data_IF_272802585665
#
_entry.id   IF_272802585665
#
_cell.length_a   1.000
_cell.length_b   1.000
_cell.length_c   1.000
_cell.angle_alpha   90.00
_cell.angle_beta   90.00
_cell.angle_gamma   90.00
#
_symmetry.space_group_name_H-M   'P 1'
#
loop_
_entity.id
_entity.type
_entity.pdbx_description
1 polymer ?
#
# COMPACT_ATOMS: atom_id res chain seq x y z
N UNK A 1 11.97 -15.07 25.81
CA UNK A 1 13.02 -15.06 25.02
C UNK A 1 13.40 -15.20 23.93
N UNK A 2 12.90 -14.21 22.88
CA UNK A 2 14.21 -13.39 22.86
C UNK A 2 13.29 -12.34 21.72
N UNK A 3 13.42 -11.09 22.05
CA UNK A 3 13.55 -9.42 21.74
C UNK A 3 14.23 -8.58 22.03
N UNK A 4 14.90 -7.97 20.46
CA UNK A 4 15.63 -7.01 20.16
C UNK A 4 16.81 -7.19 20.27
N UNK A 5 17.62 -7.51 19.49
CA UNK A 5 19.21 -7.92 18.94
C UNK A 5 20.33 -6.45 19.05
N UNK A 6 19.75 -5.36 18.92
CA UNK A 6 20.47 -4.40 19.11
C UNK A 6 19.04 -2.81 18.68
N UNK A 7 19.50 -1.44 19.46
CA UNK A 7 18.24 -0.73 19.21
C UNK A 7 19.74 0.48 19.00
N UNK A 8 19.89 1.61 18.33
CA UNK A 8 20.59 2.53 17.64
C UNK A 8 20.28 3.71 17.76
N UNK A 9 21.15 4.79 18.68
CA UNK A 9 20.29 6.55 18.61
C UNK A 9 20.08 6.87 17.27
N UNK A 10 18.81 7.80 17.06
CA UNK A 10 18.87 8.34 16.15
C UNK A 10 19.73 9.10 15.96
N UNK A 11 20.60 9.42 15.03
CA UNK A 11 21.91 10.58 14.40
C UNK A 11 20.80 11.28 13.34
N UNK A 12 21.21 12.55 13.62
CA UNK A 12 20.76 13.87 12.51
C UNK A 12 22.09 13.60 10.95
N UNK A 13 21.54 12.96 10.22
CA UNK A 13 22.27 13.18 8.88
C UNK A 13 21.90 14.14 8.42
N UNK A 14 23.58 14.60 8.07
CA UNK A 14 24.16 16.30 7.19
C UNK A 14 23.82 15.91 5.80
N UNK A 15 23.02 16.74 4.76
CA UNK A 15 23.41 16.56 3.35
C UNK A 15 24.94 16.35 2.93
N UNK A 16 25.42 14.80 2.70
CA UNK A 16 26.36 14.49 2.42
C UNK A 16 26.91 15.42 0.77
N UNK A 17 25.79 15.57 0.04
CA UNK A 17 25.96 16.45 -1.05
C UNK A 17 24.71 16.81 -1.62
N UNK A 18 24.86 17.96 -2.37
CA UNK A 18 23.62 18.23 -3.39
C UNK A 18 23.52 18.12 -4.87
N UNK A 19 25.04 17.25 -5.20
CA UNK A 19 25.37 16.24 -6.77
C UNK A 19 25.77 14.98 -6.47
N UNK A 20 24.47 14.80 -6.47
CA UNK A 20 24.26 13.30 -6.57
C UNK A 20 25.28 12.66 -7.70
N UNK A 21 25.30 13.22 -8.71
CA UNK A 21 26.36 12.31 -9.73
C UNK A 21 27.79 12.51 -9.59
N UNK A 22 28.33 13.62 -8.44
CA UNK A 22 30.21 13.61 -8.21
C UNK A 22 30.28 12.76 -7.17
N UNK A 23 29.08 12.73 -6.09
CA UNK A 23 29.26 12.31 -4.77
C UNK A 23 29.77 10.47 -4.99
N UNK A 24 28.38 9.65 -6.22
CA UNK A 24 28.72 8.75 -6.64
C UNK A 24 30.49 8.03 -7.88
N UNK A 25 30.97 9.50 -7.75
CA UNK A 25 31.92 9.32 -8.58
C UNK A 25 32.04 8.81 -10.21
N UNK A 26 30.94 9.31 -10.31
CA UNK A 26 30.77 9.71 -11.94
C UNK A 26 31.05 10.38 -12.86
N UNK A 27 31.60 10.02 -14.28
CA UNK A 27 32.28 11.19 -14.76
C UNK A 27 31.13 11.79 -15.74
N UNK A 28 31.52 13.12 -15.78
CA UNK A 28 30.41 14.09 -15.96
C UNK A 28 30.09 13.82 -18.07
N UNK A 29 31.36 12.74 -18.95
CA UNK A 29 31.18 12.32 -19.69
C UNK A 29 30.93 11.09 -20.10
N UNK A 30 29.44 10.39 -20.22
CA UNK A 30 29.13 9.11 -20.23
C UNK A 30 28.84 8.65 -21.72
N UNK A 31 29.20 7.56 -22.32
CA UNK A 31 28.65 7.12 -23.21
C UNK A 31 27.19 6.59 -23.15
N UNK A 32 26.08 7.34 -23.08
CA UNK A 32 24.90 7.08 -22.67
C UNK A 32 23.92 5.58 -23.93
N UNK A 33 23.64 4.17 -23.15
CA UNK A 33 22.92 3.23 -23.50
C UNK A 33 21.21 3.07 -23.36
N UNK A 34 20.85 4.13 -24.36
CA UNK A 34 19.09 4.38 -24.27
C UNK A 34 18.12 3.19 -23.94
N UNK A 35 18.92 1.62 -24.39
CA UNK A 35 17.70 0.77 -24.25
C UNK A 35 18.59 0.07 -22.75
N UNK A 36 19.00 0.51 -22.07
CA UNK A 36 19.25 0.43 -20.30
C UNK A 36 18.69 1.62 -19.39
N UNK A 37 19.03 2.57 -19.97
CA UNK A 37 18.58 4.05 -19.30
C UNK A 37 17.02 4.19 -19.26
N UNK A 38 16.29 4.01 -20.10
CA UNK A 38 14.92 3.92 -20.24
C UNK A 38 14.30 2.97 -19.27
N UNK A 39 14.77 2.17 -18.63
CA UNK A 39 14.15 1.26 -17.73
C UNK A 39 14.29 1.49 -15.87
N UNK A 40 14.73 2.63 -15.58
CA UNK A 40 15.45 3.77 -14.55
C UNK A 40 14.19 4.15 -14.07
N UNK A 41 13.45 4.02 -13.04
CA UNK A 41 12.85 5.63 -12.39
C UNK A 41 13.66 6.06 -11.80
N UNK A 42 14.25 7.19 -11.65
CA UNK A 42 14.97 8.15 -10.50
C UNK A 42 13.97 8.66 -9.97
N UNK A 43 13.63 8.50 -8.59
CA UNK A 43 12.44 9.21 -7.75
C UNK A 43 13.45 10.30 -7.07
N UNK A 44 12.87 11.41 -7.23
CA UNK A 44 13.45 12.42 -6.60
C UNK A 44 12.92 12.46 -5.37
N UNK A 45 12.95 12.77 -3.92
CA UNK A 45 12.16 13.15 -3.42
C UNK A 45 12.60 14.74 -3.38
N UNK A 46 11.86 15.55 -3.62
CA UNK A 46 11.53 16.60 -3.48
C UNK A 46 11.36 17.23 -2.14
N UNK A 47 12.22 17.89 -1.42
CA UNK A 47 11.77 18.48 -0.31
C UNK A 47 11.55 19.72 0.09
N UNK A 48 11.19 20.19 -1.41
CA UNK A 48 10.92 21.87 -1.81
C UNK A 48 12.18 22.65 -2.28
N UNK A 49 11.78 23.56 -3.08
CA UNK A 49 12.83 24.55 -3.56
C UNK A 49 12.68 25.84 -2.39
N UNK A 50 13.83 26.23 -1.45
CA UNK A 50 14.42 27.00 -0.75
C UNK A 50 14.42 28.36 -1.53
N UNK A 51 13.89 29.24 -1.19
CA UNK A 51 13.93 30.81 -1.67
C UNK A 51 15.51 31.39 -0.89
N UNK A 52 15.78 30.90 0.11
CA UNK A 52 17.06 30.70 0.91
C UNK A 52 18.20 30.37 0.32
N UNK A 53 17.95 28.81 -0.71
CA UNK A 53 19.21 28.20 -0.95
C UNK A 53 20.27 29.23 -2.36
N UNK A 54 21.30 29.03 -1.31
CA UNK A 54 22.37 29.76 -2.45
C UNK A 54 22.21 29.98 -3.96
N UNK A 55 21.71 29.06 -4.73
CA UNK A 55 21.13 29.02 -5.75
C UNK A 55 20.38 29.78 -6.31
N UNK A 56 19.77 30.23 -5.45
CA UNK A 56 18.67 31.56 -5.73
C UNK A 56 19.09 33.21 -5.01
N UNK A 57 20.48 32.77 -5.18
CA UNK A 57 20.68 34.30 -4.43
C UNK A 57 21.42 35.00 -5.57
N UNK A 58 20.75 36.46 -5.14
CA UNK A 58 21.14 37.41 -6.82
C UNK A 58 22.77 37.94 -5.78
N UNK A 59 23.75 37.95 -5.28
CA UNK A 59 24.85 38.10 -5.14
C UNK A 59 25.82 37.65 -6.07
N UNK A 60 26.37 39.01 -6.70
CA UNK A 60 27.20 38.99 -7.96
C UNK A 60 26.22 39.10 -9.50
N UNK A 61 25.02 39.03 -8.98
CA UNK A 61 24.18 39.37 -10.22
C UNK A 61 23.70 41.45 -10.07
N UNK A 62 24.11 41.65 -11.68
CA UNK A 62 23.23 43.13 -11.76
C UNK A 62 22.22 43.18 -11.82
N UNK A 63 21.86 44.87 -11.41
CA UNK A 63 20.33 45.16 -11.53
C UNK A 63 19.67 44.31 -13.11
N UNK A 64 18.46 43.75 -12.60
CA UNK A 64 17.60 43.52 -13.99
C UNK A 64 17.27 44.12 -15.10
N UNK A 65 17.51 43.80 -16.51
CA UNK A 65 17.88 44.66 -17.38
C UNK A 65 16.61 45.05 -17.71
N UNK A 66 16.73 47.02 -18.26
CA UNK A 66 15.66 47.76 -18.37
C UNK A 66 14.42 47.21 -19.46
N UNK A 67 14.70 46.26 -19.78
CA UNK A 67 14.07 45.28 -20.80
C UNK A 67 13.08 44.30 -20.10
N UNK A 68 13.43 43.79 -18.75
CA UNK A 68 12.79 42.90 -18.08
C UNK A 68 11.42 43.55 -17.73
N UNK A 69 10.37 42.98 -17.89
CA UNK A 69 8.83 43.49 -17.58
C UNK A 69 8.28 42.66 -16.55
N UNK A 70 9.48 41.48 -15.69
CA UNK A 70 8.23 40.70 -14.45
C UNK A 70 8.63 41.60 -13.49
N UNK A 71 8.00 40.84 -12.46
CA UNK A 71 7.77 41.65 -11.35
C UNK A 71 8.12 41.11 -10.12
N UNK A 72 8.91 40.97 -9.07
CA UNK A 72 8.73 40.09 -7.42
C UNK A 72 8.08 39.88 -6.98
N UNK A 73 7.30 39.13 -7.42
CA UNK A 73 6.00 38.51 -6.85
C UNK A 73 6.34 37.93 -5.37
N UNK A 74 6.72 38.81 -4.32
CA UNK A 74 6.83 37.86 -2.60
C UNK A 74 5.25 38.24 -2.33
N UNK A 75 4.51 36.75 -1.94
CA UNK A 75 3.14 36.72 -1.74
C UNK A 75 2.18 38.24 -1.08
N UNK A 76 1.69 38.78 -1.67
CA UNK A 76 1.15 39.97 -0.56
C UNK A 76 -0.14 39.48 -0.62
N UNK A 77 -0.56 39.96 0.40
CA UNK A 77 -2.43 39.16 0.66
C UNK A 77 -2.04 37.23 1.33
N UNK A 78 -1.00 36.97 2.19
CA UNK A 78 -0.85 35.59 2.90
C UNK A 78 -1.62 35.65 3.75
N UNK A 79 -2.81 35.35 3.93
CA UNK A 79 -3.77 35.42 4.97
C UNK A 79 -3.69 34.01 5.79
N UNK A 80 -2.59 34.51 7.45
CA UNK A 80 -1.94 33.38 7.75
C UNK A 80 -3.43 32.49 8.92
N UNK A 81 -3.28 31.57 8.30
CA UNK A 81 -4.37 30.46 8.79
C UNK A 81 -3.45 29.86 10.53
N UNK A 82 -4.49 29.31 10.86
CA UNK A 82 -3.74 28.04 12.24
C UNK A 82 -3.06 26.95 11.79
N UNK A 83 -2.40 26.77 10.30
CA UNK A 83 -1.76 25.94 9.93
C UNK A 83 0.04 25.94 10.30
N UNK A 84 0.25 27.36 10.97
CA UNK A 84 1.66 27.70 11.11
C UNK A 84 2.38 27.42 9.77
N UNK A 85 1.67 27.99 8.88
CA UNK A 85 2.47 27.65 7.50
C UNK A 85 3.83 28.49 6.92
N UNK A 86 5.00 28.60 6.72
CA UNK A 86 5.98 29.41 6.49
C UNK A 86 5.54 31.55 6.74
N UNK A 87 6.29 31.94 7.07
CA UNK A 87 6.28 32.95 7.49
C UNK A 87 4.98 33.92 7.77
N UNK A 88 4.12 32.39 8.49
CA UNK A 88 2.70 33.00 9.33
C UNK A 88 3.35 33.35 10.81
N UNK A 89 4.50 32.94 11.03
CA UNK A 89 4.42 32.68 12.89
C UNK A 89 5.49 34.17 13.35
N UNK A 90 5.19 35.49 13.92
CA UNK A 90 6.05 36.11 14.27
C UNK A 90 7.14 35.41 15.56
N UNK A 91 8.28 35.22 14.99
CA UNK A 91 9.65 35.17 15.99
C UNK A 91 9.51 34.88 16.83
N UNK A 92 9.51 36.37 17.40
CA UNK A 92 9.57 37.14 18.22
C UNK A 92 8.13 36.83 19.61
N UNK A 93 7.19 36.03 19.24
CA UNK A 93 5.92 35.52 20.04
C UNK A 93 6.54 34.28 20.60
N UNK A 94 6.89 33.26 19.57
CA UNK A 94 7.09 31.91 19.04
C UNK A 94 8.59 31.35 19.91
N UNK A 95 9.39 32.34 20.05
CA UNK A 95 10.91 31.72 20.61
C UNK A 95 11.01 31.08 21.61
N UNK A 96 11.28 29.82 22.08
CA UNK A 96 11.23 29.17 23.24
C UNK A 96 9.95 28.57 23.55
N UNK A 97 8.89 28.56 22.76
CA UNK A 97 7.47 27.87 23.05
C UNK A 97 7.02 26.76 22.39
N UNK A 98 6.22 26.11 23.22
CA UNK A 98 5.39 25.01 22.36
C UNK A 98 4.50 25.45 21.67
N UNK A 99 4.36 25.46 20.30
CA UNK A 99 3.49 26.11 19.28
C UNK A 99 2.20 24.71 19.06
N UNK A 100 0.88 25.34 18.87
CA UNK A 100 0.31 24.48 18.39
C UNK A 100 -0.12 24.93 16.66
N UNK A 101 -0.73 23.52 16.20
CA UNK A 101 -0.51 23.87 14.69
C UNK A 101 -2.06 23.16 14.17
N UNK A 102 -2.79 23.44 13.25
CA UNK A 102 -3.54 22.06 13.01
C UNK A 102 -3.87 21.43 11.79
N UNK A 103 -2.31 21.24 11.61
CA UNK A 103 -1.92 20.11 10.73
C UNK A 103 -0.71 20.30 10.89
N UNK A 104 -0.04 18.63 10.70
CA UNK A 104 0.91 17.60 10.68
C UNK A 104 2.07 18.66 9.85
N UNK A 105 1.46 19.36 8.75
CA UNK A 105 2.56 20.41 7.97
C UNK A 105 3.23 21.24 8.73
N UNK A 106 2.33 21.81 9.57
CA UNK A 106 2.91 23.03 10.26
C UNK A 106 4.53 23.41 11.03
N UNK A 107 4.60 22.07 11.10
CA UNK A 107 6.28 21.91 11.80
C UNK A 107 6.98 22.79 11.62
N UNK A 108 7.04 22.76 9.70
CA UNK A 108 8.74 23.69 9.17
C UNK A 108 8.43 24.84 9.58
N UNK A 109 6.94 25.79 10.11
CA UNK A 109 6.98 26.94 10.11
C UNK A 109 7.18 27.30 11.15
N UNK A 110 6.62 26.35 12.36
CA UNK A 110 7.38 26.33 13.93
C UNK A 110 9.00 26.42 13.95
N UNK A 111 9.42 25.23 13.46
CA UNK A 111 10.67 25.01 13.53
C UNK A 111 11.35 26.45 12.50
N UNK A 112 11.18 26.96 12.13
CA UNK A 112 12.09 27.88 11.49
C UNK A 112 11.58 29.62 12.41
N UNK A 113 10.37 29.69 12.86
CA UNK A 113 10.23 30.63 13.54
C UNK A 113 10.75 30.50 14.99
N UNK A 114 11.64 29.47 15.48
CA UNK A 114 12.66 29.45 16.32
C UNK A 114 11.76 28.53 17.21
N UNK A 115 10.69 27.91 17.68
CA UNK A 115 9.71 27.73 18.16
C UNK A 115 10.32 26.15 19.03
N UNK A 116 10.22 26.06 20.57
CA UNK A 116 11.03 24.92 21.22
C UNK A 116 10.07 23.81 21.45
N UNK A 117 9.14 23.80 20.94
CA UNK A 117 8.69 22.20 20.02
C UNK A 117 6.91 22.36 19.53
N UNK A 118 6.05 21.56 18.90
CA UNK A 118 4.89 21.87 18.24
C UNK A 118 4.10 20.50 18.80
N UNK A 119 2.88 21.06 19.12
CA UNK A 119 1.78 20.13 19.02
C UNK A 119 1.12 20.52 17.27
N UNK A 120 1.22 18.68 16.89
CA UNK A 120 0.36 19.68 15.30
C UNK A 120 -1.16 18.19 15.49
N UNK A 121 -2.21 19.17 14.65
CA UNK A 121 -3.32 18.31 13.90
C UNK A 121 -2.95 17.44 13.40
N UNK A 122 -3.01 15.85 13.29
CA UNK A 122 -3.55 14.70 12.22
C UNK A 122 -4.59 14.38 11.86
N UNK A 123 -4.64 14.12 10.54
CA UNK A 123 -5.94 13.25 10.05
C UNK A 123 -5.95 11.77 9.83
N UNK A 124 -4.63 11.35 10.38
CA UNK A 124 -4.50 10.20 10.28
C UNK A 124 -4.22 9.26 11.41
N UNK A 125 -4.83 8.23 11.51
CA UNK A 125 -5.25 7.23 12.91
C UNK A 125 -4.03 7.77 13.92
N UNK A 126 -4.41 7.17 15.08
CA UNK A 126 -3.63 7.33 16.20
C UNK A 126 -2.10 6.11 15.62
N UNK A 127 -2.13 5.18 14.66
CA UNK A 127 -1.70 4.39 14.71
C UNK A 127 -0.40 4.56 13.81
N UNK A 128 -0.06 5.73 13.15
CA UNK A 128 0.84 6.37 12.38
C UNK A 128 1.63 7.34 13.11
N UNK A 129 3.02 7.12 12.99
CA UNK A 129 4.17 7.87 13.94
C UNK A 129 4.80 8.92 12.92
N UNK A 130 4.67 10.03 12.98
CA UNK A 130 5.71 11.13 11.91
C UNK A 130 7.30 11.37 12.90
N UNK A 131 8.01 11.69 12.01
CA UNK A 131 9.26 11.83 12.50
C UNK A 131 9.52 13.19 12.26
N UNK A 132 9.65 14.22 13.41
CA UNK A 132 9.55 15.65 12.95
C UNK A 132 11.28 16.00 13.44
N UNK A 133 12.12 17.27 13.06
CA UNK A 133 13.53 17.48 12.90
C UNK A 133 13.65 18.19 14.48
N UNK A 134 12.48 18.16 15.66
CA UNK A 134 12.27 18.73 16.78
C UNK A 134 11.50 18.52 17.26
N UNK A 135 11.30 18.55 19.00
CA UNK A 135 10.38 18.46 19.78
C UNK A 135 8.84 18.13 19.22
N UNK A 136 8.26 17.20 18.61
CA UNK A 136 6.93 17.84 18.29
C UNK A 136 6.10 16.14 18.20
N UNK A 137 4.86 16.36 18.46
CA UNK A 137 3.85 15.39 18.66
C UNK A 137 2.77 15.70 18.08
N UNK A 138 2.38 14.72 16.88
CA UNK A 138 1.32 14.70 16.50
C UNK A 138 -0.79 14.21 17.28
N UNK A 139 -1.32 14.63 16.96
CA UNK A 139 -2.58 14.22 18.08
C UNK A 139 -3.41 14.06 17.14
N UNK A 140 -4.90 13.65 17.93
CA UNK A 140 -5.74 13.33 16.83
C UNK A 140 -6.92 14.19 17.39
N UNK A 141 -7.82 14.73 16.26
CA UNK A 141 -8.51 15.34 16.26
C UNK A 141 -9.43 16.11 17.42
N UNK A 142 -9.57 14.76 18.51
CA UNK A 142 -10.01 15.06 19.42
C UNK A 142 -9.33 15.52 20.75
N UNK A 143 -8.22 14.60 20.85
CA UNK A 143 -6.74 15.18 21.27
C UNK A 143 -6.65 16.89 21.28
N UNK A 144 -6.41 16.98 20.32
CA UNK A 144 -6.19 18.76 19.69
C UNK A 144 -7.30 19.66 19.92
N UNK A 145 -8.46 19.25 20.26
CA UNK A 145 -9.28 20.04 21.02
C UNK A 145 -9.65 20.15 22.18
N UNK A 146 -8.91 18.72 22.64
CA UNK A 146 -8.84 18.91 24.36
C UNK A 146 -7.71 20.14 24.78
N UNK A 147 -6.46 20.16 23.89
CA UNK A 147 -5.33 20.99 23.98
C UNK A 147 -5.87 22.46 24.02
N UNK A 148 -6.61 22.29 22.77
CA UNK A 148 -7.38 24.00 22.71
C UNK A 148 -8.48 24.19 23.90
N UNK A 149 -8.71 23.82 24.22
CA UNK A 149 -9.64 23.82 25.11
C UNK A 149 -8.83 23.96 26.73
N UNK A 150 -8.08 22.98 27.19
CA UNK A 150 -7.15 23.50 27.72
C UNK A 150 -6.51 25.09 27.85
N UNK A 151 -5.62 24.97 26.92
CA UNK A 151 -5.03 26.24 26.45
C UNK A 151 -6.10 27.39 26.82
N UNK A 152 -6.95 27.39 26.58
CA UNK A 152 -7.99 28.56 26.74
C UNK A 152 -8.63 28.65 28.28
N UNK A 153 -8.39 27.99 28.69
CA UNK A 153 -8.69 27.85 30.35
C UNK A 153 -7.73 28.32 31.19
N UNK A 154 -6.69 28.92 30.71
CA UNK A 154 -6.07 29.27 32.02
C UNK A 154 -4.96 30.68 31.07
N UNK A 155 -4.87 31.48 31.76
CA UNK A 155 -3.96 32.86 31.27
C UNK A 155 -2.06 32.18 30.78
N UNK A 156 -1.72 30.65 31.24
CA UNK A 156 -0.15 30.82 31.71
C UNK A 156 -0.84 28.98 31.68
N UNK A 157 -0.85 28.66 30.19
CA UNK A 157 -1.07 27.62 29.69
C UNK A 157 0.97 26.94 29.55
N UNK A 158 1.09 25.53 30.41
CA UNK A 158 2.05 25.23 30.29
C UNK A 158 2.25 23.57 29.61
N UNK A 159 2.96 23.16 28.97
CA UNK A 159 3.23 21.93 28.22
C UNK A 159 4.54 21.04 28.26
N UNK A 160 4.30 19.86 27.97
CA UNK A 160 6.20 18.97 28.04
C UNK A 160 6.11 17.82 26.70
N UNK A 161 6.58 18.03 26.11
CA UNK A 161 6.53 17.30 25.20
C UNK A 161 7.69 15.88 25.44
N UNK A 162 7.30 14.99 25.69
CA UNK A 162 8.23 14.00 26.00
C UNK A 162 8.57 12.43 25.21
N UNK A 163 9.41 12.25 25.29
CA UNK A 163 10.02 11.47 24.44
C UNK A 163 9.46 9.91 24.17
N UNK A 164 9.24 9.75 23.24
CA UNK A 164 8.68 8.58 22.60
C UNK A 164 8.55 6.98 23.36
N UNK A 165 7.64 6.47 23.39
CA UNK A 165 7.66 5.25 24.01
C UNK A 165 6.93 4.26 23.14
N UNK A 166 7.11 2.89 23.11
CA UNK A 166 6.48 1.78 22.31
C UNK A 166 5.33 1.44 23.45
N UNK A 167 4.28 1.47 22.34
CA UNK A 167 3.28 0.59 23.44
C UNK A 167 2.41 -0.26 22.62
N UNK A 168 1.90 -1.54 23.53
CA UNK A 168 1.83 -2.80 22.72
C UNK A 168 -0.19 -1.96 22.44
N UNK A 169 -0.57 -2.00 21.02
CA UNK A 169 -1.74 -1.94 20.23
C UNK A 169 -2.08 -3.81 20.61
N UNK A 170 -3.46 -3.72 21.04
CA UNK A 170 -4.31 -4.86 21.16
C UNK A 170 -4.97 -5.46 19.80
N UNK A 171 -5.82 -3.74 18.85
CA UNK A 171 -6.05 -4.25 17.66
C UNK A 171 -5.65 -4.67 16.67
N UNK A 172 -4.08 -4.73 16.70
CA UNK A 172 -3.22 -5.11 15.52
C UNK A 172 -3.65 -6.72 15.34
N UNK A 173 -3.10 -7.15 14.15
CA UNK A 173 -3.03 -5.92 12.69
C UNK A 173 -4.20 -5.55 12.23
N UNK A 174 -3.87 -4.39 11.86
CA UNK A 174 -5.13 -3.18 10.71
C UNK A 174 -4.27 -3.00 9.77
N UNK A 175 -5.02 -2.84 8.91
CA UNK A 175 -4.49 -2.14 7.09
C UNK A 175 -4.80 -0.75 7.49
N UNK A 176 -3.32 -0.08 7.43
CA UNK A 176 -2.92 1.44 7.14
C UNK A 176 -3.43 1.92 6.68
N UNK A 177 -4.16 3.27 6.73
CA UNK A 177 -4.68 3.93 5.75
C UNK A 177 -4.46 4.28 4.58
N UNK A 178 -2.52 4.93 4.20
CA UNK A 178 -2.31 4.80 3.05
C UNK A 178 -2.14 3.81 2.11
N UNK A 179 -2.32 2.46 2.85
CA UNK A 179 -2.09 1.38 2.10
C UNK A 179 -3.67 1.34 0.61
N UNK A 180 -2.98 1.53 -0.75
CA UNK A 180 -3.79 1.43 -1.75
C UNK A 180 -4.46 0.25 -1.79
N UNK A 181 -6.09 0.76 -1.85
CA UNK A 181 -6.96 -0.33 -1.89
C UNK A 181 -6.96 -0.56 -3.38
N UNK A 182 -7.49 -2.00 -3.30
CA UNK A 182 -8.59 -2.66 -4.71
C UNK A 182 -9.71 -2.22 -5.20
N UNK A 183 -10.06 -2.47 -6.01
CA UNK A 183 -9.77 -3.47 -7.33
C UNK A 183 -8.95 -3.06 -8.09
N UNK A 184 -8.17 -4.25 -8.66
CA UNK A 184 -6.86 -3.79 -9.60
C UNK A 184 -7.72 -3.08 -11.02
N UNK A 185 -7.65 -1.93 -11.07
CA UNK A 185 -7.98 -0.85 -12.05
C UNK A 185 -7.51 -1.60 -13.65
N UNK A 186 -6.48 -2.10 -13.78
CA UNK A 186 -5.68 -3.24 -14.78
C UNK A 186 -6.45 -4.47 -15.27
N UNK A 187 -6.59 -4.90 -13.93
CA UNK A 187 -7.41 -6.42 -14.30
C UNK A 187 -8.44 -6.69 -13.05
N UNK A 188 -9.36 -6.41 -13.44
CA UNK A 188 -10.16 -6.48 -12.13
C UNK A 188 -10.43 -7.92 -11.42
N UNK A 189 -10.51 -8.63 -12.41
CA UNK A 189 -10.66 -9.92 -12.20
C UNK A 189 -9.71 -10.57 -11.51
N UNK A 190 -8.17 -10.17 -10.79
CA UNK A 190 -7.17 -10.25 -10.58
C UNK A 190 -7.34 -9.23 -9.17
N UNK A 191 -7.66 -9.53 -8.09
CA UNK A 191 -7.62 -9.50 -6.60
C UNK A 191 -6.30 -9.14 -6.40
N UNK A 192 -6.03 -7.62 -6.31
CA UNK A 192 -4.80 -7.08 -5.85
C UNK A 192 -4.69 -6.35 -4.59
N UNK A 193 -3.87 -6.74 -3.40
CA UNK A 193 -3.48 -5.59 -2.63
C UNK A 193 -2.31 -5.36 -2.29
N UNK A 194 -1.97 -4.68 -1.43
CA UNK A 194 -0.10 -3.89 -1.13
C UNK A 194 -0.12 -4.57 -0.21
N UNK A 195 1.50 -5.89 -0.57
CA UNK A 195 2.57 -6.04 0.50
C UNK A 195 3.73 -5.17 0.19
N UNK A 196 4.27 -3.48 1.04
CA UNK A 196 5.08 -3.23 0.72
C UNK A 196 6.56 -4.08 1.38
N UNK A 197 6.71 -5.20 0.02
CA UNK A 197 8.22 -5.22 0.26
C UNK A 197 8.48 -6.16 -0.88
N UNK A 198 9.60 -5.83 -1.52
CA UNK A 198 9.92 -6.60 -2.82
C UNK A 198 10.37 -8.11 -2.65
N UNK A 199 9.53 -8.93 -2.38
CA UNK A 199 9.48 -10.33 -2.39
C UNK A 199 8.09 -11.19 -3.61
N UNK A 200 8.18 -11.81 -4.41
CA UNK A 200 7.56 -12.29 -5.47
C UNK A 200 7.26 -13.72 -4.79
N UNK A 201 6.20 -12.97 -3.98
CA UNK A 201 5.09 -13.72 -2.43
C UNK A 201 3.51 -14.14 -3.10
N UNK A 202 3.74 -14.88 -4.38
CA UNK A 202 2.33 -15.35 -5.24
C UNK A 202 2.10 -16.77 -4.80
N UNK A 203 2.69 -17.33 -3.75
CA UNK A 203 2.51 -18.62 -3.39
C UNK A 203 1.86 -18.38 -1.88
N UNK A 204 2.04 -17.39 -1.31
CA UNK A 204 2.11 -17.28 0.40
C UNK A 204 0.90 -16.75 0.62
N UNK A 205 -0.31 -16.54 0.10
CA UNK A 205 -1.76 -16.30 -0.04
C UNK A 205 -2.50 -17.28 0.77
N UNK A 206 -2.26 -18.41 0.52
CA UNK A 206 -3.81 -19.15 1.24
C UNK A 206 -3.36 -19.64 2.65
N UNK A 207 -2.21 -19.01 3.62
CA UNK A 207 -1.75 -19.62 4.65
C UNK A 207 -2.02 -18.27 5.92
N UNK A 208 -2.33 -16.93 5.16
CA UNK A 208 -2.65 -15.69 5.98
C UNK A 208 -3.86 -16.41 7.25
N UNK A 209 -3.02 -15.97 8.42
CA UNK A 209 -4.13 -15.23 8.92
C UNK A 209 -5.23 -14.42 8.63
N UNK A 210 -6.83 -14.80 9.03
CA UNK A 210 -7.74 -13.95 8.67
C UNK A 210 -7.79 -12.96 9.61
N UNK A 211 -7.92 -11.61 8.51
CA UNK A 211 -7.72 -10.28 9.55
C UNK A 211 -9.16 -10.17 9.67
N UNK A 212 -9.42 -8.89 10.27
CA UNK A 212 -10.81 -8.92 10.81
C UNK A 212 -11.45 -7.78 9.81
N UNK A 213 -12.72 -8.34 9.50
CA UNK A 213 -13.02 -6.78 8.49
C UNK A 213 -14.11 -6.08 9.32
N UNK A 214 -14.76 -6.17 10.43
CA UNK A 214 -14.82 -4.77 11.51
C UNK A 214 -13.78 -4.05 11.11
N UNK A 215 -12.32 -4.03 11.61
CA UNK A 215 -11.57 -3.20 11.38
C UNK A 215 -10.96 -2.53 10.35
N UNK A 216 -11.38 -3.41 9.11
CA UNK A 216 -10.77 -2.61 7.62
C UNK A 216 -12.22 -3.35 6.77
N UNK A 217 -13.25 -2.10 6.53
CA UNK A 217 -14.50 -1.84 5.65
C UNK A 217 -13.60 -2.46 3.87
N UNK A 218 -12.92 -2.22 3.76
CA UNK A 218 -12.37 -2.60 2.82
C UNK A 218 -12.53 -4.46 2.12
N UNK A 219 -12.44 -4.94 3.42
CA UNK A 219 -12.03 -6.30 3.39
C UNK A 219 -10.82 -6.60 2.67
N UNK A 220 -11.05 -7.60 1.42
CA UNK A 220 -10.09 -8.40 0.98
C UNK A 220 -9.64 -7.38 0.10
N UNK A 221 -10.38 -6.69 -0.76
CA UNK A 221 -9.36 -4.68 -0.98
C UNK A 221 -8.48 -4.26 -0.48
N UNK A 222 -8.48 -4.22 0.71
CA UNK A 222 -7.52 -4.07 1.76
C UNK A 222 -6.42 -4.68 1.94
N UNK A 223 -6.56 -6.50 2.55
CA UNK A 223 -5.53 -7.08 3.11
C UNK A 223 -5.59 -8.57 1.96
N UNK A 224 -6.16 -8.36 1.06
CA UNK A 224 -6.15 -9.60 0.37
C UNK A 224 -6.88 -10.82 1.18
N UNK A 225 -5.30 -11.59 1.19
CA UNK A 225 -5.73 -13.10 1.75
C UNK A 225 -5.88 -13.20 3.29
N UNK A 226 -5.23 -11.74 3.95
CA UNK A 226 -4.84 -11.35 5.23
C UNK A 226 -3.68 -11.60 5.79
N UNK A 227 -3.00 -11.32 6.81
CA UNK A 227 -1.54 -11.29 7.23
C UNK A 227 -0.61 -12.32 7.78
N UNK A 228 0.48 -12.14 7.10
CA UNK A 228 1.24 -13.53 6.99
C UNK A 228 1.57 -14.40 8.00
N UNK A 229 1.55 -15.62 7.65
CA UNK A 229 2.16 -16.61 8.71
C UNK A 229 3.09 -17.46 8.12
N UNK A 230 4.39 -16.81 8.32
CA UNK A 230 5.68 -17.67 8.19
C UNK A 230 5.70 -18.90 8.27
N UNK A 231 5.66 -19.72 9.42
CA UNK A 231 5.24 -21.09 9.87
C UNK A 231 4.22 -21.59 9.22
N UNK A 232 3.40 -21.15 9.12
CA UNK A 232 2.77 -22.10 7.93
C UNK A 232 3.07 -22.04 6.70
N UNK A 233 3.69 -20.71 6.26
CA UNK A 233 4.15 -20.63 4.77
C UNK A 233 4.78 -22.08 4.34
N UNK A 234 5.56 -22.16 5.43
CA UNK A 234 6.89 -23.30 4.89
C UNK A 234 6.17 -24.70 4.32
N UNK A 235 5.28 -25.18 4.95
CA UNK A 235 4.84 -26.43 4.26
C UNK A 235 3.11 -25.87 4.26
N UNK A 236 2.82 -25.49 3.34
CA UNK A 236 1.07 -25.35 2.58
C UNK A 236 0.12 -26.77 2.41
N UNK A 237 0.99 -27.82 2.16
CA UNK A 237 0.25 -28.89 2.07
C UNK A 237 -0.57 -28.20 -0.01
N UNK A 238 -1.20 -27.51 0.10
CA UNK A 238 -1.54 -27.26 -1.42
C UNK A 238 -1.18 -25.96 -1.92
N UNK A 239 -0.73 -25.98 -3.19
CA UNK A 239 -0.12 -24.68 -4.11
C UNK A 239 -0.90 -24.67 -5.22
N UNK A 240 -1.12 -23.19 -5.81
CA UNK A 240 -1.38 -22.92 -7.08
C UNK A 240 -0.60 -22.37 -7.78
N UNK A 241 0.11 -23.24 -8.63
CA UNK A 241 0.85 -23.18 -9.25
C UNK A 241 0.51 -22.91 -10.60
N UNK A 242 1.54 -21.21 -11.05
CA UNK A 242 1.23 -20.78 -11.88
C UNK A 242 2.10 -20.85 -13.38
N UNK A 243 2.41 -20.60 -14.27
CA UNK A 243 3.40 -20.51 -15.35
C UNK A 243 3.50 -19.81 -16.22
N UNK A 244 4.91 -18.69 -16.42
CA UNK A 244 4.64 -18.04 -17.82
C UNK A 244 3.47 -18.30 -18.73
N UNK A 245 3.40 -19.01 -19.43
CA UNK A 245 2.33 -19.29 -20.42
C UNK A 245 1.64 -18.94 -19.59
N UNK A 246 0.79 -19.19 -18.82
CA UNK A 246 -0.82 -18.94 -18.29
C UNK A 246 -0.75 -17.27 -17.83
N UNK A 247 0.18 -16.69 -17.60
CA UNK A 247 0.21 -15.21 -17.81
C UNK A 247 0.18 -14.65 -19.01
N UNK A 248 0.86 -15.33 -19.95
CA UNK A 248 0.88 -14.66 -21.18
C UNK A 248 -0.19 -15.09 -21.82
N UNK A 249 -1.13 -16.05 -21.54
CA UNK A 249 -2.60 -16.41 -22.19
C UNK A 249 -3.39 -15.42 -21.13
N UNK A 250 -3.92 -14.93 -20.20
CA UNK A 250 -4.48 -14.04 -19.58
C UNK A 250 -3.88 -12.86 -20.34
N UNK A 251 -3.24 -12.27 -20.73
CA UNK A 251 -2.61 -10.89 -21.40
C UNK A 251 -3.19 -10.88 -22.54
N UNK A 252 -3.20 -12.09 -23.84
CA UNK A 252 -3.62 -12.29 -24.64
C UNK A 252 -5.37 -12.02 -24.72
N UNK A 253 -5.70 -12.91 -23.44
CA UNK A 253 -7.37 -12.36 -23.41
C UNK A 253 -7.69 -11.18 -23.08
N UNK A 254 -6.96 -9.98 -23.06
CA UNK A 254 -7.70 -8.88 -23.09
C UNK A 254 -7.14 -7.97 -23.76
N UNK A 255 -6.97 -8.54 -25.33
CA UNK A 255 -6.93 -8.09 -26.42
C UNK A 255 -4.76 -7.53 -26.41
N UNK A 256 -4.19 -7.95 -25.82
CA UNK A 256 -3.09 -7.33 -26.06
C UNK A 256 -2.73 -7.94 -27.55
N UNK A 257 -2.10 -6.45 -28.39
CA UNK A 257 -1.09 -7.14 -29.34
C UNK A 257 0.43 -8.18 -28.95
N UNK A 258 0.62 -8.80 -30.01
CA UNK A 258 2.07 -9.53 -29.96
C UNK A 258 2.87 -8.72 -30.00
N UNK A 259 2.75 -7.41 -30.30
CA UNK A 259 4.45 -5.98 -30.02
C UNK A 259 4.32 -5.88 -28.70
N UNK A 260 3.44 -5.46 -27.78
CA UNK A 260 2.96 -5.39 -26.40
C UNK A 260 3.34 -6.61 -25.24
N UNK A 261 2.86 -7.48 -25.72
CA UNK A 261 3.54 -8.04 -25.55
C UNK A 261 4.69 -9.37 -25.22
N UNK A 262 5.71 -8.57 -26.14
CA UNK A 262 6.96 -8.71 -26.14
C UNK A 262 7.68 -7.72 -25.51
N UNK A 263 7.05 -7.12 -25.16
CA UNK A 263 7.88 -5.57 -24.31
C UNK A 263 7.64 -6.02 -23.19
N UNK A 264 6.61 -6.77 -22.72
CA UNK A 264 6.16 -7.24 -21.09
C UNK A 264 7.16 -8.16 -20.85
N UNK A 265 6.67 -9.68 -21.71
CA UNK A 265 7.72 -10.99 -21.33
C UNK A 265 8.64 -10.80 -21.57
N UNK A 266 9.36 -9.39 -21.88
CA UNK A 266 10.86 -9.72 -22.64
C UNK A 266 11.55 -10.52 -23.26
N UNK A 267 10.65 -11.24 -24.28
CA UNK A 267 11.15 -12.52 -25.20
C UNK A 267 10.17 -12.41 -26.68
N UNK A 268 10.24 -13.29 -27.62
CA UNK A 268 9.50 -13.19 -28.51
C UNK A 268 8.20 -14.10 -28.52
N UNK A 269 7.51 -13.82 -27.12
CA UNK A 269 5.75 -14.81 -26.95
C UNK A 269 5.02 -13.61 -27.50
N UNK A 270 4.20 -14.69 -28.56
CA UNK A 270 3.02 -14.22 -29.38
C UNK A 270 1.85 -15.36 -28.52
N UNK A 271 0.31 -14.69 -28.75
CA UNK A 271 -0.96 -14.74 -28.13
C UNK A 271 -1.04 -16.04 -28.95
N UNK A 272 -1.37 -17.79 -28.27
CA UNK A 272 -1.55 -18.71 -28.45
C UNK A 272 -2.95 -18.22 -29.34
N UNK A 273 -3.59 -19.42 -29.95
CA UNK A 273 -4.76 -20.03 -30.86
C UNK A 273 -5.76 -19.43 -29.65
N UNK A 274 -6.89 -19.09 -29.82
CA UNK A 274 -8.08 -19.13 -28.52
C UNK A 274 -7.79 -18.47 -27.28
N UNK A 275 -7.17 -17.70 -27.39
CA UNK A 275 -6.83 -16.99 -26.05
C UNK A 275 -7.70 -15.74 -25.83
N UNK A 276 -8.35 -15.22 -26.59
CA UNK A 276 -9.16 -14.81 -27.17
C UNK A 276 -10.78 -15.31 -26.24
N UNK A 277 -10.80 -16.46 -25.87
CA UNK A 277 -11.75 -17.07 -25.64
C UNK A 277 -11.57 -16.93 -23.50
N UNK A 278 -10.10 -17.46 -23.23
CA UNK A 278 -10.23 -17.15 -22.45
C UNK A 278 -10.29 -15.91 -21.52
N UNK A 279 -10.57 -15.74 -19.60
CA UNK A 279 -10.84 -14.88 -19.50
C UNK A 279 -9.41 -14.61 -17.68
N UNK A 280 -8.84 -13.35 -17.50
CA UNK A 280 -8.19 -13.59 -16.49
C UNK A 280 -8.96 -13.95 -15.51
N UNK A 281 -9.82 -14.19 -14.53
CA UNK A 281 -10.85 -14.85 -13.80
C UNK A 281 -9.96 -16.39 -14.00
N UNK A 282 -9.91 -16.96 -14.96
CA UNK A 282 -9.37 -18.45 -15.16
C UNK A 282 -8.21 -18.86 -15.30
N UNK A 283 -7.27 -17.52 -14.69
CA UNK A 283 -6.01 -17.62 -13.97
C UNK A 283 -5.82 -18.74 -12.87
N UNK A 284 -5.24 -19.43 -12.63
CA UNK A 284 -4.81 -20.22 -11.48
C UNK A 284 -4.28 -19.48 -10.67
N UNK A 285 -4.97 -18.32 -9.94
CA UNK A 285 -4.81 -17.90 -9.15
C UNK A 285 -4.93 -18.54 -7.61
N UNK A 286 -4.43 -17.78 -6.08
CA UNK A 286 -4.28 -18.43 -5.19
C UNK A 286 -6.36 -16.94 -4.52
N UNK A 287 -6.94 -16.72 -5.18
CA UNK A 287 -7.75 -15.78 -5.01
C UNK A 287 -9.09 -15.97 -6.24
N UNK A 288 -10.12 -15.70 -5.77
CA UNK A 288 -10.93 -15.39 -6.77
C UNK A 288 -12.06 -14.07 -6.64
N UNK A 289 -11.82 -13.18 -7.75
CA UNK A 289 -13.03 -11.86 -7.90
C UNK A 289 -13.38 -11.99 -9.24
N UNK A 290 -14.41 -11.21 -9.18
CA UNK A 290 -15.51 -11.24 -10.32
C UNK A 290 -15.97 -9.81 -10.19
N UNK A 291 -16.19 -9.11 -11.51
CA UNK A 291 -17.07 -7.63 -11.43
C UNK A 291 -18.81 -8.36 -11.92
N UNK A 292 -19.56 -7.83 -11.04
CA UNK A 292 -21.20 -8.00 -11.32
C UNK A 292 -21.57 -7.17 -11.82
N UNK A 293 -22.51 -6.84 -12.94
CA UNK A 293 -23.42 -5.86 -12.56
C UNK A 293 -24.48 -5.85 -11.62
N UNK A 294 -24.63 -4.63 -10.90
CA UNK A 294 -25.66 -4.67 -9.92
C UNK A 294 -26.99 -4.35 -10.09
N UNK A 295 -27.99 -4.95 -9.38
CA UNK A 295 -29.34 -5.58 -9.51
C UNK A 295 -29.58 -6.71 -10.43
N UNK A 296 -28.74 -7.12 -11.17
CA UNK A 296 -28.75 -8.56 -11.52
C UNK A 296 -28.59 -9.88 -11.53
N UNK A 297 -29.39 -10.96 -11.35
CA UNK A 297 -28.83 -12.44 -11.14
C UNK A 297 -27.56 -12.53 -11.86
N UNK A 298 -26.60 -13.04 -11.32
CA UNK A 298 -25.41 -13.49 -11.81
C UNK A 298 -24.63 -14.98 -11.37
N UNK A 299 -23.96 -15.67 -12.14
CA UNK A 299 -23.77 -17.43 -12.18
C UNK A 299 -21.87 -16.73 -12.72
N UNK A 300 -21.10 -17.09 -11.70
CA UNK A 300 -20.06 -16.92 -11.97
C UNK A 300 -19.24 -18.21 -11.43
N UNK A 301 -17.76 -18.80 -12.83
CA UNK A 301 -17.71 -19.72 -12.37
C UNK A 301 -16.07 -19.78 -12.41
N UNK A 302 -15.15 -20.24 -11.25
CA UNK A 302 -13.87 -20.38 -11.36
C UNK A 302 -13.12 -21.46 -11.53
N UNK A 303 -12.56 -21.96 -12.20
CA UNK A 303 -11.88 -23.20 -12.68
C UNK A 303 -10.08 -22.53 -11.32
N UNK A 304 -10.05 -23.72 -11.00
CA UNK A 304 -8.78 -23.78 -10.36
C UNK A 304 -8.13 -25.49 -10.11
N UNK A 305 -6.59 -25.34 -10.31
CA UNK A 305 -5.69 -26.48 -10.39
C UNK A 305 -4.95 -26.25 -8.97
N UNK A 306 -4.85 -27.33 -8.21
CA UNK A 306 -3.95 -27.42 -6.84
C UNK A 306 -2.55 -28.95 -6.95
N UNK A 307 -1.39 -28.07 -6.56
CA UNK A 307 -0.56 -29.06 -6.30
C UNK A 307 -0.32 -29.88 -5.06
N UNK A 308 -0.23 -30.96 -4.77
CA UNK A 308 0.19 -31.02 -3.54
C UNK A 308 1.29 -31.16 -3.04
N UNK A 309 1.72 -29.90 -2.22
CA UNK A 309 3.32 -30.08 -1.63
C UNK A 309 3.29 -30.79 -0.61
N UNK A 310 2.22 -31.31 0.11
CA UNK A 310 2.33 -31.99 1.20
C UNK A 310 2.66 -33.35 1.56
N UNK A 311 2.24 -34.29 2.36
CA UNK A 311 1.94 -35.68 2.66
C UNK A 311 1.06 -36.31 1.48
N UNK A 312 1.97 -37.40 1.00
CA UNK A 312 1.58 -38.37 0.13
C UNK A 312 -0.12 -39.02 0.59
N UNK A 313 -0.75 -39.18 0.16
CA UNK A 313 -2.42 -40.15 0.69
C UNK A 313 -3.35 -39.31 1.98
N UNK A 314 -2.69 -37.98 1.04
CA UNK A 314 -3.86 -36.64 1.86
C UNK A 314 -5.28 -36.45 0.77
N UNK A 315 -6.03 -36.10 2.15
CA UNK A 315 -8.07 -35.97 1.57
C UNK A 315 -8.12 -34.62 2.05
N UNK A 316 -7.99 -33.71 1.32
CA UNK A 316 -8.45 -32.35 1.14
C UNK A 316 -10.48 -32.10 1.22
N UNK A 317 -11.24 -31.55 2.33
CA UNK A 317 -12.36 -31.61 1.73
C UNK A 317 -13.05 -30.00 2.42
N UNK A 318 -13.31 -29.62 1.21
CA UNK A 318 -14.01 -28.08 0.94
C UNK A 318 -14.70 -27.47 2.09
N UNK A 319 -14.24 -26.45 2.16
CA UNK A 319 -15.03 -25.50 3.52
C UNK A 319 -15.61 -24.36 2.81
N UNK A 320 -16.92 -23.64 2.81
CA UNK A 320 -17.03 -22.52 2.08
C UNK A 320 -18.13 -21.70 3.08
N UNK A 321 -17.80 -20.27 3.60
CA UNK A 321 -18.48 -19.49 4.14
C UNK A 321 -19.47 -19.01 3.59
N UNK A 322 -21.24 -20.03 3.15
CA UNK A 322 -22.15 -19.30 3.03
C UNK A 322 -22.34 -18.12 3.39
N UNK A 323 -23.14 -17.22 2.51
CA UNK A 323 -23.59 -15.77 2.49
C UNK A 323 -24.82 -15.89 2.75
N UNK A 324 -26.00 -14.44 3.05
CA UNK A 324 -27.07 -14.68 3.01
C UNK A 324 -27.06 -13.95 1.61
N UNK A 325 -28.07 -14.62 1.11
CA UNK A 325 -28.43 -14.49 -0.76
C UNK A 325 -27.09 -14.66 -1.60
N UNK A 326 -26.59 -15.47 -1.55
CA UNK A 326 -25.39 -15.92 -2.25
C UNK A 326 -25.26 -17.40 -1.99
N UNK A 327 -25.12 -18.26 -3.28
CA UNK A 327 -24.70 -19.68 -3.06
C UNK A 327 -23.81 -19.96 -3.71
N UNK A 328 -22.56 -20.54 -3.07
CA UNK A 328 -21.40 -20.84 -3.34
C UNK A 328 -21.43 -22.52 -3.51
N UNK A 329 -21.02 -22.86 -4.44
CA UNK A 329 -20.71 -24.72 -4.32
C UNK A 329 -19.34 -25.01 -4.81
N UNK A 330 -18.52 -25.90 -4.82
CA UNK A 330 -18.08 -26.49 -5.17
C UNK A 330 -17.39 -27.68 -5.42
N UNK A 331 -17.41 -28.11 -6.75
CA UNK A 331 -17.33 -29.45 -7.20
C UNK A 331 -15.37 -29.76 -8.19
N UNK A 332 -15.31 -31.25 -7.52
CA UNK A 332 -15.24 -31.99 -6.37
C UNK A 332 -15.60 -31.20 -5.40
N UNK A 333 -15.96 -31.33 -3.99
CA UNK A 333 -16.05 -31.27 -2.44
C UNK A 333 -14.88 -31.53 -1.54
N UNK A 334 -14.37 -33.10 -2.71
CA UNK A 334 -13.44 -33.64 -2.17
C UNK A 334 -12.14 -34.01 -2.89
N UNK A 335 -10.89 -33.88 -2.74
CA UNK A 335 -10.18 -33.76 -3.05
C UNK A 335 -8.66 -35.13 -2.77
N UNK A 336 -8.50 -36.03 -3.50
CA UNK A 336 -7.69 -37.17 -2.72
C UNK A 336 -6.00 -37.15 -3.47
N UNK A 337 -5.04 -37.47 -2.97
CA UNK A 337 -3.79 -37.16 -3.31
C UNK A 337 -3.19 -38.43 -3.00
N UNK A 338 -2.42 -39.27 -4.25
CA UNK A 338 -1.81 -40.44 -3.85
C UNK A 338 -0.43 -40.25 -3.20
N UNK A 339 0.39 -39.40 -4.24
CA UNK A 339 1.68 -38.74 -4.23
C UNK A 339 1.76 -37.21 -4.06
N UNK A 340 3.19 -36.85 -3.56
CA UNK A 340 3.81 -35.51 -3.70
C UNK A 340 3.58 -34.69 -5.56
N UNK A 341 3.55 -33.86 -5.79
CA UNK A 341 3.20 -33.00 -6.61
C UNK A 341 2.05 -33.49 -7.13
N UNK A 342 1.33 -34.13 -7.50
CA UNK A 342 -0.23 -34.66 -8.25
C UNK A 342 -0.79 -33.38 -7.44
N UNK A 343 -1.25 -33.32 -9.29
CA UNK A 343 -2.19 -32.13 -9.60
C UNK A 343 -4.14 -32.82 -9.58
N UNK A 344 -4.69 -31.65 -8.84
CA UNK A 344 -6.53 -31.78 -9.05
C UNK A 344 -7.11 -30.65 -9.37
N UNK A 345 -7.60 -30.62 -9.94
CA UNK A 345 -8.72 -29.70 -10.62
C UNK A 345 -10.12 -29.47 -9.64
N UNK A 346 -10.82 -28.37 -9.65
CA UNK A 346 -11.74 -28.13 -9.12
C UNK A 346 -12.69 -27.24 -9.65
N UNK A 347 -14.02 -26.76 -9.44
CA UNK A 347 -14.53 -25.63 -10.20
C UNK A 347 -15.84 -24.94 -9.00
N UNK A 348 -14.92 -23.77 -8.82
CA UNK A 348 -16.38 -22.65 -7.74
C UNK A 348 -17.29 -22.15 -8.55
N UNK A 349 -18.84 -22.22 -8.12
CA UNK A 349 -19.77 -21.68 -9.24
C UNK A 349 -20.42 -20.34 -7.88
N UNK A 350 -20.28 -19.61 -7.98
CA UNK A 350 -21.00 -18.67 -7.40
C UNK A 350 -22.05 -17.62 -8.07
N UNK A 351 -23.20 -17.82 -7.43
CA UNK A 351 -24.46 -17.50 -7.55
C UNK A 351 -25.45 -16.32 -6.46
N UNK A 352 -25.86 -15.77 -7.33
CA UNK A 352 -26.86 -14.71 -6.10
C UNK A 352 -27.27 -13.74 -7.14
N UNK A 353 -28.22 -12.82 -6.33
CA UNK A 353 -28.63 -11.39 -6.60
C UNK A 353 -28.79 -10.21 -5.30
N UNK A 354 -28.68 -8.87 -6.04
CA UNK A 354 -27.86 -8.30 -5.14
C UNK A 354 -28.61 -7.64 -4.15
N UNK A 355 -28.09 -6.49 -3.42
CA UNK A 355 -28.07 -5.91 -2.29
C UNK A 355 -27.19 -4.96 -1.03
N UNK A 356 -25.90 -5.20 -1.35
CA UNK A 356 -24.78 -4.62 -0.62
C UNK A 356 -23.62 -4.32 -1.79
N UNK A 357 -22.46 -3.56 -1.58
CA UNK A 357 -21.89 -3.01 -2.53
C UNK A 357 -20.46 -3.87 -2.77
N UNK A 358 -20.65 -5.05 -2.19
CA UNK A 358 -19.41 -5.98 -2.16
C UNK A 358 -19.89 -7.11 -1.47
N UNK A 359 -19.22 -8.35 -2.13
CA UNK A 359 -19.36 -9.59 -1.45
C UNK A 359 -18.13 -10.24 -0.82
N UNK A 360 -17.72 -10.57 0.21
CA UNK A 360 -16.74 -11.34 0.40
C UNK A 360 -16.99 -12.63 1.07
N UNK A 361 -16.28 -13.89 0.82
CA UNK A 361 -16.40 -15.03 1.31
C UNK A 361 -15.11 -15.52 0.82
N UNK A 362 -14.81 -17.40 1.65
CA UNK A 362 -13.43 -17.82 1.40
C UNK A 362 -14.50 -19.22 0.96
N UNK A 363 -13.20 -20.42 -0.20
CA UNK A 363 -13.14 -21.43 0.29
C UNK A 363 -11.84 -22.02 1.29
N UNK A 364 -12.13 -23.35 1.51
CA UNK A 364 -10.67 -23.40 2.51
C UNK A 364 -10.98 -25.01 2.34
N UNK A 365 -9.46 -25.41 2.20
CA UNK A 365 -9.28 -27.15 1.70
C UNK A 365 -8.36 -27.59 2.98
N UNK A 366 -9.11 -28.28 3.49
CA UNK A 366 -8.92 -29.25 5.02
C UNK A 366 -8.25 -30.80 4.96
N UNK A 367 -7.12 -30.71 5.32
CA UNK A 367 -7.14 -31.96 5.64
C UNK A 367 -7.08 -32.54 7.00
N UNK A 368 -7.24 -31.82 7.74
CA UNK A 368 -7.33 -31.35 9.57
C UNK A 368 -5.75 -31.50 10.03
N UNK A 369 -4.86 -31.10 9.20
CA UNK A 369 -3.50 -30.63 9.46
C UNK A 369 -2.88 -28.87 8.57
N UNK A 370 -3.29 -29.01 7.40
CA UNK A 370 -2.89 -28.14 6.92
C UNK A 370 -4.28 -27.25 6.20
N UNK A 371 -4.77 -26.01 6.22
CA UNK A 371 -5.44 -25.38 5.71
C UNK A 371 -5.56 -24.29 5.13
N UNK A 372 -6.05 -24.69 3.46
CA UNK A 372 -5.20 -23.78 2.43
C UNK A 372 -6.99 -22.81 2.07
N UNK A 373 -6.82 -21.42 2.44
CA UNK A 373 -7.88 -20.79 2.12
C UNK A 373 -7.75 -19.75 0.68
N UNK A 374 -8.33 -19.85 0.61
CA UNK A 374 -8.56 -18.49 -1.11
C UNK A 374 -10.17 -17.81 -1.21
N UNK A 375 -9.94 -16.34 -0.79
CA UNK A 375 -11.02 -15.63 -0.86
C UNK A 375 -11.54 -15.51 -1.91
N UNK A 376 -12.73 -14.83 -2.29
CA UNK A 376 -13.98 -15.24 -3.24
C UNK A 376 -14.43 -13.76 -3.02
N UNK A 377 -14.56 -12.87 -3.87
CA UNK A 377 -14.95 -11.28 -3.65
C UNK A 377 -15.92 -11.37 -5.20
N UNK A 378 -16.58 -11.01 -4.61
CA UNK A 378 -17.87 -10.46 -5.98
C UNK A 378 -18.06 -9.02 -5.38
N UNK A 379 -18.07 -8.13 -6.09
CA UNK A 379 -18.20 -6.48 -6.45
C UNK A 379 -18.85 -6.11 -7.95
N UNK A 380 -19.87 -4.78 -7.39
CA UNK A 380 -20.07 -3.95 -8.61
C UNK A 380 -19.69 -2.78 -9.38
N UNK A 381 -19.74 -2.99 -10.61
CA UNK A 381 -19.42 -1.86 -11.66
C UNK A 381 -20.53 -0.93 -11.19
N UNK A 382 -20.29 0.20 -10.47
CA UNK A 382 -20.93 1.39 -10.44
C UNK A 382 -21.27 2.09 -12.02
#
# INVERSE_FOLDING_TARGET
MDRVVSVFPSRTLHLQTTRSWDFMGFNESVTRKRNIESNIIVGVIDTGIWPESDSFSDEGFGTPPKKWKGACEGGKNFTCNKACVFECLDSRKVKGKIIICDTVFGYQGALEAGAAGSILQTFLSKEEAFIFPFPASAVSSKEYNAILSYKNSTKNPQAEILKSEAIKNSTAPVVTKFSSRGPNSLVPEILKFMLLNRINFIDLFSLAWTMDPSTNSDGEFAYGSGHINPLKAINPGLVYETLKTDYIKMLCSRGLSDKVLRSISGDNSTCPKGSEKESPKDLNYPSMSAEVKQDTPFKITFNRTVTNVGFPNSVYKANVSQLQNVSIKVEPEVLSFKSLNEKKSFVITVSGSAGKPFLSSSLVWSDGKHSVRSPIVVYYSS
#
